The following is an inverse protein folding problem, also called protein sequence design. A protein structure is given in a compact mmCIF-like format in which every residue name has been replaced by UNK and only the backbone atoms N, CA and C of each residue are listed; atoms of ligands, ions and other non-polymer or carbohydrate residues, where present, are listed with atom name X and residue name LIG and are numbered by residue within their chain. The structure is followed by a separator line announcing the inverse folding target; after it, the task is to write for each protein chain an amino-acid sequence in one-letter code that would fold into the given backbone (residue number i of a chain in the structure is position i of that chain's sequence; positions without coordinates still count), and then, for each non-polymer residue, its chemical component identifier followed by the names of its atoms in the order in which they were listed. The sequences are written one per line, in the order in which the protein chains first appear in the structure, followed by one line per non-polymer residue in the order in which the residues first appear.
data_IF_008351347051
#
_entry.id   IF_008351347051
#
_cell.length_a   1.000
_cell.length_b   1.000
_cell.length_c   1.000
_cell.angle_alpha   90.00
_cell.angle_beta   90.00
_cell.angle_gamma   90.00
#
_symmetry.space_group_name_H-M   'P 1'
#
loop_
_entity.id
_entity.type
_entity.pdbx_description
1 polymer ?
#
# COMPACT_ATOMS: atom_id res chain seq x y z
N UNK A 1 -5.17 11.70 -13.67
CA UNK A 1 -4.06 11.84 -12.97
C UNK A 1 -3.47 10.72 -13.05
N UNK A 2 -3.13 9.66 -11.96
CA UNK A 2 -2.67 8.28 -12.18
C UNK A 2 -2.09 7.66 -13.23
N UNK A 3 -2.79 7.70 -14.88
CA UNK A 3 -1.91 7.52 -15.69
C UNK A 3 -0.93 7.93 -16.50
N UNK A 4 -1.34 9.59 -16.22
CA UNK A 4 0.39 10.24 -16.39
C UNK A 4 1.49 9.84 -15.66
N UNK A 5 1.20 10.04 -14.32
CA UNK A 5 2.01 9.43 -13.00
C UNK A 5 2.53 7.86 -13.27
N UNK A 6 1.60 7.15 -13.86
CA UNK A 6 2.20 5.91 -14.47
C UNK A 6 3.10 6.29 -15.47
N UNK A 7 2.57 6.58 -16.53
CA UNK A 7 3.54 6.83 -18.26
C UNK A 7 4.94 7.65 -17.51
N UNK A 8 5.11 8.22 -16.56
CA UNK A 8 6.15 9.28 -15.69
C UNK A 8 7.28 8.54 -14.77
N UNK A 9 5.86 7.45 -14.28
CA UNK A 9 7.01 6.44 -13.10
C UNK A 9 7.71 5.36 -14.52
N UNK A 10 7.43 4.75 -15.05
CA UNK A 10 7.77 3.66 -16.23
C UNK A 10 8.86 4.39 -17.28
N UNK A 11 8.60 5.95 -17.40
CA UNK A 11 10.05 6.28 -18.43
C UNK A 11 11.18 6.44 -17.10
N UNK A 12 11.28 7.06 -15.91
CA UNK A 12 12.32 7.02 -15.02
C UNK A 12 12.37 5.89 -14.93
N UNK A 13 11.41 4.57 -14.80
CA UNK A 13 12.50 3.21 -14.31
C UNK A 13 13.32 2.77 -15.28
N UNK A 14 13.33 2.49 -16.38
CA UNK A 14 13.76 2.49 -18.20
C UNK A 14 15.66 3.33 -17.62
N UNK A 15 15.43 4.18 -16.82
CA UNK A 15 16.31 4.80 -16.89
C UNK A 15 17.68 4.71 -15.50
N UNK A 16 17.12 4.16 -14.87
CA UNK A 16 18.11 3.36 -13.55
C UNK A 16 18.85 2.13 -13.56
N UNK A 17 18.87 1.79 -14.07
CA UNK A 17 19.82 0.34 -13.96
C UNK A 17 21.56 0.66 -13.66
N UNK A 18 21.67 1.83 -13.23
CA UNK A 18 23.37 2.22 -12.68
C UNK A 18 23.30 2.91 -11.91
N UNK A 19 21.99 3.26 -11.35
CA UNK A 19 22.36 4.23 -9.89
C UNK A 19 22.44 3.01 -8.54
N UNK A 20 23.25 2.68 -8.27
CA UNK A 20 23.32 2.10 -6.86
C UNK A 20 23.26 2.80 -5.84
N UNK A 21 21.81 3.08 -5.07
CA UNK A 21 22.08 3.40 -3.62
C UNK A 21 23.07 3.94 -2.94
N UNK A 22 22.71 5.08 -2.78
CA UNK A 22 23.88 5.55 -0.92
C UNK A 22 23.12 4.71 -0.23
N UNK A 23 23.65 3.90 0.78
CA UNK A 23 23.42 3.28 1.70
C UNK A 23 23.00 4.47 3.00
N UNK A 24 22.02 4.82 3.24
CA UNK A 24 21.89 6.06 4.60
C UNK A 24 21.55 4.93 5.95
N UNK A 25 23.43 4.89 6.24
CA UNK A 25 23.38 4.22 7.64
C UNK A 25 23.12 4.95 8.42
N UNK A 26 21.43 4.41 8.73
CA UNK A 26 21.08 5.39 10.43
C UNK A 26 21.67 4.44 11.33
N UNK A 27 22.57 4.78 12.10
CA UNK A 27 23.33 4.39 13.03
C UNK A 27 23.13 3.78 14.57
N UNK A 28 21.82 3.77 14.58
CA UNK A 28 20.61 3.50 15.55
C UNK A 28 20.67 1.65 15.35
N UNK A 29 21.87 1.01 15.94
CA UNK A 29 22.23 -0.69 15.97
C UNK A 29 21.47 -1.13 16.94
N UNK A 30 20.51 -0.70 17.66
CA UNK A 30 19.62 -1.47 17.91
C UNK A 30 17.95 -1.52 17.67
N UNK A 31 17.33 -1.25 16.80
CA UNK A 31 16.25 -1.25 16.12
C UNK A 31 16.27 -2.17 15.09
N UNK A 32 15.64 -3.14 14.97
CA UNK A 32 15.68 -4.04 13.74
C UNK A 32 14.54 -3.23 12.87
N UNK A 33 14.97 -3.65 11.65
CA UNK A 33 13.87 -3.37 10.85
C UNK A 33 12.24 -3.11 11.31
N UNK A 34 11.54 -1.92 11.25
CA UNK A 34 9.63 -1.93 11.30
C UNK A 34 9.18 -1.18 10.27
N UNK A 35 7.96 -1.95 10.15
CA UNK A 35 6.80 -1.41 9.65
C UNK A 35 6.22 -0.39 9.83
N UNK A 36 6.23 0.97 9.82
CA UNK A 36 5.74 2.25 10.13
C UNK A 36 4.67 2.41 9.42
N UNK A 37 3.38 2.59 9.97
CA UNK A 37 2.27 3.20 9.64
C UNK A 37 2.11 5.03 10.18
N UNK A 38 1.97 5.64 9.46
CA UNK A 38 2.37 7.09 10.43
C UNK A 38 1.08 7.52 10.93
N UNK A 39 1.38 7.77 12.66
CA UNK A 39 0.18 8.12 13.62
C UNK A 39 -0.70 9.06 13.37
N UNK A 40 -0.62 9.95 12.12
CA UNK A 40 -1.80 10.73 11.42
C UNK A 40 -3.04 9.60 10.84
N UNK A 41 -2.54 8.73 9.93
CA UNK A 41 -3.03 7.55 9.89
C UNK A 41 -4.27 7.17 10.74
N UNK A 42 -3.65 6.38 12.01
CA UNK A 42 -4.02 5.98 12.98
C UNK A 42 -5.02 6.58 13.19
N UNK A 43 -4.90 7.83 14.17
CA UNK A 43 -5.74 8.80 14.45
C UNK A 43 -6.60 9.47 13.69
N UNK A 44 -6.48 9.56 12.39
CA UNK A 44 -7.68 9.26 11.14
C UNK A 44 -9.02 8.79 11.02
N UNK A 45 -10.07 9.29 11.04
CA UNK A 45 -11.45 8.53 10.63
C UNK A 45 -11.52 7.08 9.52
N UNK A 46 -10.12 7.36 8.04
CA UNK A 46 -10.44 6.51 7.39
C UNK A 46 -9.80 4.81 8.84
N UNK A 47 -8.55 5.12 9.62
CA UNK A 47 -8.43 4.12 10.39
C UNK A 47 -9.89 3.23 11.28
N UNK A 48 -10.83 3.85 11.44
CA UNK A 48 -11.43 3.08 12.03
C UNK A 48 -12.99 2.51 10.85
N UNK A 49 -12.80 2.85 9.69
CA UNK A 49 -13.48 2.03 8.48
C UNK A 49 -12.44 0.46 7.95
N UNK A 50 -11.59 0.87 8.92
CA UNK A 50 -10.70 -0.47 8.39
C UNK A 50 -11.03 -2.20 9.32
N UNK A 51 -11.24 -3.06 9.16
CA UNK A 51 -11.62 -4.17 9.35
C UNK A 51 -10.12 -4.79 10.04
N UNK A 52 -10.11 -5.52 11.19
CA UNK A 52 -8.42 -6.40 11.77
C UNK A 52 -7.79 -6.78 10.43
N UNK A 53 -8.44 -7.69 9.01
CA UNK A 53 -8.26 -8.40 8.11
C UNK A 53 -7.14 -7.22 7.35
N UNK A 54 -7.94 -5.96 7.40
CA UNK A 54 -7.33 -4.71 6.21
C UNK A 54 -6.59 -4.31 7.19
N UNK A 55 -6.30 -4.19 8.38
CA UNK A 55 -5.57 -3.52 9.14
C UNK A 55 -3.83 -4.67 8.95
N UNK A 56 -3.98 -6.03 8.86
CA UNK A 56 -3.24 -6.94 9.06
C UNK A 56 -2.43 -6.86 7.73
N UNK A 57 -3.36 -6.85 6.93
CA UNK A 57 -2.76 -6.83 5.49
C UNK A 57 -2.03 -5.89 4.64
N UNK A 58 -2.76 -4.36 5.64
CA UNK A 58 -1.81 -2.94 5.45
C UNK A 58 -0.15 -3.41 6.15
N UNK A 59 -0.60 -4.03 7.49
CA UNK A 59 0.87 -3.89 7.99
C UNK A 59 1.81 -4.89 7.24
N UNK A 60 1.36 -6.27 6.45
CA UNK A 60 1.91 -6.78 5.62
C UNK A 60 2.24 -6.08 4.35
N UNK A 61 1.63 -5.19 3.77
CA UNK A 61 2.05 -4.75 2.51
C UNK A 61 3.00 -3.83 3.03
N UNK A 62 3.34 -2.69 3.98
CA UNK A 62 4.09 -1.85 4.37
C UNK A 62 5.66 -2.26 4.67
N UNK A 63 5.20 -3.44 5.39
CA UNK A 63 6.47 -4.49 5.48
C UNK A 63 7.77 -5.18 5.10
N UNK A 64 7.04 -4.92 3.24
CA UNK A 64 7.85 -5.34 2.36
C UNK A 64 8.51 -4.02 1.64
N UNK A 65 7.87 -2.76 2.45
CA UNK A 65 8.44 -1.39 1.51
C UNK A 65 10.15 -1.47 2.59
N UNK A 66 10.82 -0.55 1.45
CA UNK A 66 12.36 -0.77 2.12
C UNK A 66 12.75 0.40 1.91
N UNK A 67 11.83 1.39 1.60
CA UNK A 67 12.58 2.87 1.07
C UNK A 67 12.09 3.41 -0.02
N UNK A 68 12.69 2.83 -1.17
CA UNK A 68 12.95 2.68 -2.14
C UNK A 68 11.69 2.27 -3.23
N UNK A 69 11.30 1.01 -2.95
CA UNK A 69 10.36 0.11 -3.70
C UNK A 69 8.96 0.62 -4.10
N UNK A 70 8.52 1.79 -3.23
CA UNK A 70 7.04 2.06 -3.42
C UNK A 70 7.00 1.80 -4.69
N UNK A 71 5.61 1.39 -5.28
CA UNK A 71 5.29 1.21 -6.80
C UNK A 71 5.54 -0.10 -6.95
N UNK A 72 6.40 -0.81 -6.29
CA UNK A 72 6.64 -2.02 -6.90
C UNK A 72 7.01 -3.51 -5.85
N UNK A 73 5.76 -2.84 -5.07
CA UNK A 73 5.79 -3.87 -4.01
C UNK A 73 4.86 -5.17 -3.94
N UNK A 74 5.43 -6.55 -4.02
CA UNK A 74 5.06 -7.49 -4.37
C UNK A 74 4.17 -7.95 -3.40
N UNK A 75 3.06 -8.40 -3.52
CA UNK A 75 1.71 -8.69 -2.55
C UNK A 75 0.80 -9.68 -2.74
N UNK A 76 0.61 -10.67 -3.49
CA UNK A 76 -0.08 -11.76 -3.94
C UNK A 76 -1.44 -11.88 -2.69
N UNK A 77 -2.67 -11.86 -2.98
CA UNK A 77 -4.07 -12.35 -2.34
C UNK A 77 -3.82 -13.98 -1.48
N UNK A 78 -3.18 -14.78 -1.71
CA UNK A 78 -2.10 -15.90 -1.09
C UNK A 78 -1.40 -15.30 -0.03
N UNK A 79 -0.41 -15.06 -0.19
CA UNK A 79 0.97 -14.54 0.44
C UNK A 79 0.17 -13.45 1.69
N UNK A 80 -1.02 -12.60 1.18
CA UNK A 80 -1.61 -11.99 2.19
C UNK A 80 -2.58 -13.08 3.33
N UNK A 81 -3.28 -13.88 2.40
CA UNK A 81 -4.18 -14.61 3.33
C UNK A 81 -3.23 -15.73 4.41
N UNK A 82 -1.96 -15.89 4.04
CA UNK A 82 -1.22 -16.61 4.68
C UNK A 82 -0.42 -15.64 5.87
N UNK A 83 -0.02 -14.51 5.64
CA UNK A 83 0.17 -13.37 6.58
C UNK A 83 -0.68 -13.27 7.34
N UNK A 84 -2.13 -12.91 7.20
CA UNK A 84 -3.11 -12.57 8.15
C UNK A 84 -3.61 -14.18 8.80
N UNK A 85 -3.57 -14.91 8.53
CA UNK A 85 -3.89 -16.01 8.60
C UNK A 85 -5.62 -15.90 8.41
N UNK A 86 -6.08 -16.06 7.20
CA UNK A 86 -7.24 -15.49 6.84
C UNK A 86 -7.64 -16.24 5.81
N UNK A 87 -8.37 -16.72 4.62
CA UNK A 87 -9.20 -17.33 3.69
C UNK A 87 -8.76 -16.39 2.68
N UNK A 88 -8.20 -17.06 1.29
CA UNK A 88 -7.80 -15.81 0.10
C UNK A 88 -9.00 -14.59 -0.09
N UNK A 89 -10.30 -15.34 -0.09
CA UNK A 89 -11.37 -14.20 -0.31
C UNK A 89 -11.31 -12.95 0.70
N UNK A 90 -10.96 -13.34 2.08
CA UNK A 90 -11.01 -12.21 2.87
C UNK A 90 -9.90 -11.49 2.67
N UNK A 91 -8.74 -11.88 2.25
CA UNK A 91 -7.80 -10.92 1.92
C UNK A 91 -7.68 -10.09 0.63
N UNK A 92 -8.33 -10.80 -0.29
CA UNK A 92 -9.02 -10.45 -1.80
C UNK A 92 -9.95 -9.19 -1.11
N UNK A 93 -10.81 -9.20 -0.11
CA UNK A 93 -11.67 -8.21 -0.03
C UNK A 93 -11.24 -7.04 0.61
N UNK A 94 -9.88 -7.32 1.38
CA UNK A 94 -8.90 -6.24 2.50
C UNK A 94 -8.16 -5.32 1.50
N UNK A 95 -7.49 -6.18 0.39
CA UNK A 95 -6.94 -5.15 -0.69
C UNK A 95 -8.08 -4.21 -1.42
N UNK A 96 -8.99 -4.52 -1.85
CA UNK A 96 -10.09 -3.96 -2.25
C UNK A 96 -10.76 -2.49 -1.64
N UNK A 97 -10.74 -3.15 0.03
CA UNK A 97 -11.23 -2.10 1.26
C UNK A 97 -9.99 -1.28 1.62
N UNK A 98 -8.57 -2.02 1.14
CA UNK A 98 -7.59 -0.78 1.71
C UNK A 98 -7.60 0.11 0.41
N UNK A 99 -7.54 -0.19 -0.93
CA UNK A 99 -7.48 0.50 -2.34
C UNK A 99 -8.20 1.81 -2.39
N UNK A 100 -9.83 0.96 -1.87
CA UNK A 100 -11.32 1.84 -1.76
C UNK A 100 -11.06 3.01 -0.86
N UNK A 101 -10.53 3.17 -0.14
CA UNK A 101 -10.05 3.74 0.93
C UNK A 101 -9.14 4.48 0.91
N UNK A 102 -7.94 4.56 0.13
CA UNK A 102 -7.25 4.96 -0.68
C UNK A 102 -5.75 4.89 0.12
N UNK A 103 -5.70 3.93 0.60
CA UNK A 103 -4.30 3.56 1.62
C UNK A 103 -3.45 3.11 0.96
N UNK A 104 -3.52 2.34 0.51
CA UNK A 104 -2.63 1.56 -0.84
C UNK A 104 -3.27 1.83 -2.52
N UNK A 105 -2.83 1.57 -3.76
CA UNK A 105 -2.70 1.73 -4.92
C UNK A 105 -2.25 0.53 -5.66
N UNK A 106 -3.05 -0.18 -6.47
CA UNK A 106 -2.45 -0.66 -7.17
C UNK A 106 -1.81 -0.62 -8.55
N UNK A 107 -0.85 -0.83 -8.89
CA UNK A 107 0.13 -0.11 -9.81
C UNK A 107 -0.06 -1.02 -10.95
N UNK A 108 0.16 -2.18 -10.79
CA UNK A 108 0.38 -3.31 -11.83
C UNK A 108 -0.82 -4.16 -11.32
N UNK A 109 -2.19 -4.14 -12.51
CA UNK A 109 -2.91 -5.15 -12.32
C UNK A 109 -2.35 -6.30 -12.64
N UNK A 110 -2.33 -7.70 -11.79
CA UNK A 110 -2.60 -9.00 -12.17
C UNK A 110 -3.01 -9.41 -13.96
N UNK A 111 -2.67 -9.17 -15.11
CA UNK A 111 -2.96 -9.88 -16.69
C UNK A 111 -2.90 -10.85 -16.34
N UNK A 112 -3.72 -11.31 -16.78
CA UNK A 112 -4.49 -13.02 -16.83
C UNK A 112 -3.39 -13.47 -18.14
N UNK A 113 -2.54 -13.42 -18.72
CA UNK A 113 -2.06 -13.72 -19.79
C UNK A 113 -0.93 -14.82 -19.70
N UNK A 114 -1.52 -16.38 -19.79
CA UNK A 114 -1.61 -17.43 -19.35
C UNK A 114 0.21 -17.08 -19.95
N UNK A 115 0.94 -16.22 -20.52
CA UNK A 115 2.66 -16.35 -20.84
C UNK A 115 3.50 -15.44 -19.32
N UNK A 116 2.58 -13.98 -18.88
CA UNK A 116 3.32 -13.86 -17.81
C UNK A 116 2.39 -13.42 -16.63
N UNK A 117 2.45 -14.57 -15.53
CA UNK A 117 1.78 -14.61 -14.36
C UNK A 117 2.72 -13.41 -13.91
N UNK A 118 2.35 -11.93 -14.16
CA UNK A 118 2.95 -10.43 -13.11
C UNK A 118 1.77 -10.92 -12.08
N UNK A 119 2.81 -10.64 -10.44
CA UNK A 119 2.45 -10.36 -9.34
C UNK A 119 1.66 -8.88 -9.54
N UNK A 120 0.39 -9.19 -8.45
CA UNK A 120 0.19 -7.56 -8.05
C UNK A 120 1.15 -6.72 -7.60
N UNK A 121 1.43 -5.44 -8.32
CA UNK A 121 2.36 -4.29 -7.25
C UNK A 121 1.40 -3.40 -6.85
N UNK A 122 2.22 -2.74 -6.16
CA UNK A 122 1.35 -2.02 -4.86
C UNK A 122 2.15 -0.78 -4.44
N UNK A 123 1.77 0.29 -4.39
CA UNK A 123 2.18 1.84 -3.54
C UNK A 123 1.68 1.86 -2.65
N UNK A 124 2.44 2.54 -0.99
CA UNK A 124 1.49 3.17 0.01
C UNK A 124 1.44 4.39 -0.16
N UNK A 125 -0.25 5.08 -0.42
CA UNK A 125 -0.24 6.20 -1.07
C UNK A 125 0.44 7.36 0.27
N UNK A 126 0.84 6.91 1.56
CA UNK A 126 1.41 7.55 2.29
C UNK A 126 3.27 7.87 2.27
N UNK A 127 3.44 7.27 1.45
CA UNK A 127 5.10 7.26 0.95
C UNK A 127 5.42 7.46 -0.17
N UNK A 128 6.51 8.33 -0.80
CA UNK A 128 6.81 8.50 -1.66
C UNK A 128 6.88 7.33 -2.73
N UNK A 129 6.77 8.19 -3.98
CA UNK A 129 7.05 6.51 -4.89
C UNK A 129 8.30 7.72 -5.92
N UNK A 130 9.66 6.84 -5.57
CA UNK A 130 10.76 7.26 -6.07
C UNK A 130 10.92 9.33 -5.91
N UNK A 131 10.69 9.87 -6.63
CA UNK A 131 10.66 11.18 -6.77
C UNK A 131 10.02 12.27 -6.44
N UNK A 132 8.42 11.43 -6.64
CA UNK A 132 6.90 11.61 -6.54
C UNK A 132 6.31 11.49 -5.42
N UNK A 133 5.70 13.10 -4.99
CA UNK A 133 5.42 12.79 -3.48
C UNK A 133 4.24 12.10 -2.91
N UNK A 134 4.20 11.47 -1.73
CA UNK A 134 2.81 10.93 -1.69
C UNK A 134 1.59 11.78 -1.95
N UNK A 135 1.02 10.57 -2.34
CA UNK A 135 -0.29 11.27 -2.87
C UNK A 135 -1.78 11.23 -1.61
N UNK A 136 -1.42 10.44 -0.59
CA UNK A 136 -2.26 10.59 0.46
C UNK A 136 -3.63 10.86 0.16
N UNK A 137 -4.00 9.92 -0.31
CA UNK A 137 -5.33 9.97 -1.15
C UNK A 137 -6.79 9.30 0.13
N UNK A 138 -5.93 8.42 1.13
CA UNK A 138 -7.21 8.65 2.51
C UNK A 138 -7.35 9.82 2.97
N UNK A 139 -6.63 11.05 2.98
CA UNK A 139 -7.25 12.13 3.71
C UNK A 139 -8.61 12.37 2.92
N UNK A 140 -8.78 12.17 2.20
CA UNK A 140 -10.32 12.29 1.28
C UNK A 140 -10.93 11.78 1.68
N UNK A 141 -10.87 10.78 2.54
CA UNK A 141 -12.20 9.82 3.10
C UNK A 141 -12.90 10.58 4.41
N UNK A 142 -14.24 10.60 4.28
CA UNK A 142 -14.84 11.14 5.26
C UNK A 142 -15.85 10.11 5.98
N UNK A 143 -16.27 10.06 6.98
CA UNK A 143 -17.17 8.76 7.50
C UNK A 143 -18.35 9.70 6.96
N UNK A 144 -19.31 8.85 6.27
CA UNK A 144 -20.49 9.08 6.24
C UNK A 144 -21.51 9.09 7.57
N UNK A 145 -22.10 10.73 7.77
CA UNK A 145 -22.78 10.39 9.16
C UNK A 145 -24.06 9.07 8.57
N UNK A 146 -23.46 8.40 9.31
CA UNK A 146 -24.75 7.34 9.01
C UNK A 146 -25.82 7.99 9.96
N UNK A 147 -27.33 8.41 9.80
CA UNK A 147 -28.29 9.07 10.79
C UNK A 147 -28.27 7.86 11.86
N UNK A 148 -28.18 8.39 12.69
CA UNK A 148 -28.22 7.70 14.11
C UNK A 148 -29.92 6.83 14.08
N UNK A 149 -30.49 6.13 13.61
CA UNK A 149 -31.47 5.16 13.72
C UNK A 149 -32.30 5.15 15.06
N UNK A 150 -31.59 5.24 15.95
CA UNK A 150 -31.99 5.30 17.40
C UNK A 150 -31.96 6.32 18.41
N UNK A 151 -32.73 7.92 17.78
CA UNK A 151 -33.13 8.75 18.41
C UNK A 151 -34.56 8.70 18.10
N UNK A 152 -35.31 7.83 18.64
CA UNK A 152 -36.79 8.29 18.61
C UNK A 152 -37.28 7.53 20.45
#
# INVERSE_FOLDING_TARGET
MWKKLLLKVQSFLEIKENDVGRKNRNKNLNQGQFAGIPMIIIRHEVWQALNPAAVTVLLGTASRFNGINNGQIIFSCREAAEFANVSKNTAARAFILLEKLGLIKCITASNFDCRKKLAREWALTYQPIYKVPATNEWKQYKKSQSRNRYQQ
#
